data_IF_847414721893
#
_entry.id   IF_847414721893
#
_cell.length_a   1.000
_cell.length_b   1.000
_cell.length_c   1.000
_cell.angle_alpha   90.00
_cell.angle_beta   90.00
_cell.angle_gamma   90.00
#
_symmetry.space_group_name_H-M   'P 1'
#
loop_
_entity.id
_entity.type
_entity.pdbx_description
1 polymer ?
#
# COMPACT_ATOMS: atom_id res chain seq x y z
N UNK A 1 11.36 26.53 5.08
CA UNK A 1 10.43 27.07 3.75
C UNK A 1 9.60 25.46 3.93
N UNK A 2 8.66 25.63 3.67
CA UNK A 2 7.48 24.51 3.37
C UNK A 2 8.26 23.59 2.31
N UNK A 3 7.41 22.36 2.42
CA UNK A 3 8.14 21.26 1.59
C UNK A 3 7.75 21.58 0.31
N UNK A 4 8.87 20.77 -0.31
CA UNK A 4 8.13 20.63 -2.31
C UNK A 4 7.19 20.22 -2.31
N UNK A 5 6.29 20.15 -3.77
CA UNK A 5 5.11 19.27 -4.38
C UNK A 5 5.91 18.01 -4.69
N UNK A 6 7.21 17.78 -5.24
CA UNK A 6 7.49 16.61 -5.03
C UNK A 6 7.89 15.79 -3.88
N UNK A 7 8.48 16.92 -2.78
CA UNK A 7 8.68 16.11 -1.53
C UNK A 7 7.39 15.52 -1.13
N UNK A 8 6.17 16.45 -1.06
CA UNK A 8 5.12 15.86 -0.29
C UNK A 8 4.53 14.90 -1.16
N UNK A 9 4.34 14.61 -2.69
CA UNK A 9 3.93 13.47 -3.24
C UNK A 9 4.85 12.27 -2.99
N UNK A 10 5.64 12.06 -2.93
CA UNK A 10 6.80 11.34 -2.56
C UNK A 10 6.88 10.73 -1.47
N UNK A 11 6.26 11.44 -0.11
CA UNK A 11 5.95 10.85 0.96
C UNK A 11 4.72 10.12 0.93
N UNK A 12 4.00 11.15 0.30
CA UNK A 12 2.62 10.41 0.24
C UNK A 12 2.71 8.98 -0.44
N UNK A 13 3.47 8.66 -1.69
CA UNK A 13 3.01 7.41 -1.93
C UNK A 13 4.02 6.23 -1.28
N UNK A 14 5.00 6.84 -0.92
CA UNK A 14 5.43 5.73 0.01
C UNK A 14 4.67 5.69 1.76
N UNK A 15 3.98 6.82 1.89
CA UNK A 15 2.98 6.03 3.37
C UNK A 15 2.01 5.30 2.49
N UNK A 16 1.28 5.36 1.18
CA UNK A 16 0.59 4.43 0.98
C UNK A 16 1.07 2.87 0.63
N UNK A 17 2.26 2.88 0.05
CA UNK A 17 2.98 1.57 0.34
C UNK A 17 3.01 0.70 1.44
N UNK A 18 3.42 1.55 2.15
CA UNK A 18 3.74 1.24 3.73
C UNK A 18 1.91 0.88 4.24
N UNK A 19 1.18 1.21 3.86
CA UNK A 19 -0.20 0.88 3.98
C UNK A 19 -0.69 0.14 3.32
N UNK A 20 -0.34 -0.23 2.33
CA UNK A 20 -0.39 -2.00 1.10
C UNK A 20 -0.03 -2.75 1.62
N UNK A 21 1.22 -2.60 2.06
CA UNK A 21 1.70 -3.83 3.04
C UNK A 21 1.41 -4.08 4.04
N UNK A 22 1.00 -3.35 4.99
CA UNK A 22 0.29 -3.46 6.23
C UNK A 22 -0.98 -4.45 5.86
N UNK A 23 -1.70 -4.17 5.14
CA UNK A 23 -3.27 -4.82 4.73
C UNK A 23 -2.57 -5.82 4.17
N UNK A 24 -1.90 -6.22 3.69
CA UNK A 24 -1.75 -7.78 2.84
C UNK A 24 -0.71 -8.72 4.28
N UNK A 25 -0.14 -7.87 5.18
CA UNK A 25 0.52 -8.36 6.49
C UNK A 25 -0.97 -8.67 7.11
N UNK A 26 -1.85 -8.40 7.01
CA UNK A 26 -3.05 -8.00 7.99
C UNK A 26 -4.03 -10.01 7.50
N UNK A 27 -3.92 -9.39 5.78
CA UNK A 27 -4.86 -10.25 5.64
C UNK A 27 -4.02 -12.15 5.81
N UNK A 28 -2.38 -12.14 5.99
CA UNK A 28 -1.98 -13.35 5.66
C UNK A 28 -2.27 -13.83 7.09
N UNK A 29 -2.12 -12.84 8.28
CA UNK A 29 -2.44 -12.97 9.52
C UNK A 29 -3.85 -13.65 9.56
N UNK A 30 -5.00 -13.43 9.28
CA UNK A 30 -6.08 -13.50 9.47
C UNK A 30 -6.21 -14.84 8.74
N UNK A 31 -6.11 -15.33 7.21
CA UNK A 31 -6.65 -16.28 6.53
C UNK A 31 -5.25 -17.21 7.62
N UNK A 32 -4.06 -17.61 7.92
CA UNK A 32 -3.73 -18.02 9.10
C UNK A 32 -4.54 -18.66 10.09
N UNK A 33 -5.09 -17.86 10.90
CA UNK A 33 -6.21 -17.57 11.69
C UNK A 33 -7.38 -18.52 11.62
N UNK A 34 -7.91 -18.55 10.35
CA UNK A 34 -9.28 -19.07 9.66
C UNK A 34 -9.06 -20.31 9.76
N UNK A 35 -7.67 -20.82 9.22
CA UNK A 35 -6.92 -21.89 8.94
C UNK A 35 -7.13 -23.11 10.14
N UNK A 36 -6.19 -22.47 11.15
CA UNK A 36 -5.93 -22.91 11.95
C UNK A 36 -8.05 -23.28 12.85
N UNK A 37 -8.42 -22.39 12.91
CA UNK A 37 -9.83 -22.65 13.65
C UNK A 37 -10.57 -23.28 12.55
N UNK A 38 -10.53 -23.77 11.38
CA UNK A 38 -11.24 -24.62 10.52
C UNK A 38 -10.78 -26.18 10.54
N UNK A 39 -9.24 -26.11 11.07
CA UNK A 39 -8.86 -27.39 11.35
C UNK A 39 -8.72 -27.60 12.75
N UNK A 40 -9.29 -26.90 13.67
CA UNK A 40 -9.70 -27.38 14.69
C UNK A 40 -10.66 -27.17 15.41
N UNK A 41 -12.28 -27.46 14.60
CA UNK A 41 -13.70 -26.98 14.80
C UNK A 41 -13.77 -27.93 16.23
N UNK A 42 -14.39 -27.12 17.27
CA UNK A 42 -14.18 -27.28 18.84
C UNK A 42 -13.26 -27.40 19.35
N UNK A 43 -12.24 -26.93 19.55
CA UNK A 43 -10.70 -26.07 20.46
C UNK A 43 -10.95 -25.21 21.41
N UNK A 44 -12.50 -24.53 20.72
CA UNK A 44 -13.21 -23.29 21.80
C UNK A 44 -14.19 -23.17 21.54
N UNK A 45 -15.70 -22.88 22.93
CA UNK A 45 -16.80 -22.62 22.62
C UNK A 45 -16.91 -22.08 21.78
N UNK A 46 -16.08 -20.88 21.21
CA UNK A 46 -17.30 -19.73 20.01
C UNK A 46 -16.22 -19.76 18.88
N UNK A 47 -15.70 -21.04 18.25
CA UNK A 47 -14.94 -21.14 17.32
C UNK A 47 -15.31 -20.89 16.22
N UNK A 48 -16.81 -21.19 15.83
CA UNK A 48 -17.62 -21.16 15.23
C UNK A 48 -17.47 -19.39 14.72
N UNK A 49 -17.90 -18.69 15.52
CA UNK A 49 -18.20 -17.24 15.99
C UNK A 49 -17.05 -16.78 15.66
N UNK A 50 -16.10 -17.06 16.29
CA UNK A 50 -14.66 -16.40 15.95
C UNK A 50 -14.32 -16.96 14.13
N UNK A 51 -14.04 -17.77 13.58
CA UNK A 51 -14.44 -18.15 12.19
C UNK A 51 -15.27 -17.03 11.39
N UNK A 52 -16.75 -17.01 11.96
CA UNK A 52 -17.28 -15.74 10.84
C UNK A 52 -16.98 -14.28 11.42
N UNK A 53 -16.21 -14.12 12.00
CA UNK A 53 -15.70 -12.72 12.60
C UNK A 53 -13.98 -12.58 11.93
N UNK A 54 -13.41 -13.24 11.39
CA UNK A 54 -12.12 -13.60 10.88
C UNK A 54 -12.98 -13.37 9.06
N UNK A 55 -13.41 -14.18 8.87
CA UNK A 55 -13.82 -14.52 7.93
C UNK A 55 -14.69 -12.40 6.63
N UNK A 56 -14.87 -11.93 7.93
CA UNK A 56 -15.63 -10.82 8.02
C UNK A 56 -14.40 -9.66 8.05
N UNK A 57 -13.54 -9.92 8.57
CA UNK A 57 -12.44 -9.05 9.17
C UNK A 57 -11.92 -9.21 7.46
N UNK A 58 -11.22 -10.33 6.93
CA UNK A 58 -10.90 -10.83 5.58
C UNK A 58 -11.43 -10.06 4.53
N UNK A 59 -12.69 -9.71 4.34
CA UNK A 59 -13.72 -9.30 3.54
C UNK A 59 -13.49 -7.51 3.68
N UNK A 60 -13.34 -7.18 4.37
CA UNK A 60 -13.38 -6.15 5.05
C UNK A 60 -11.89 -5.05 4.30
N UNK A 61 -11.04 -5.94 5.06
CA UNK A 61 -9.72 -5.64 4.69
C UNK A 61 -9.29 -5.74 2.81
N UNK A 62 -9.87 -6.79 1.78
CA UNK A 62 -9.89 -7.25 0.79
C UNK A 62 -11.09 -5.63 0.02
N UNK A 63 -11.69 -5.19 0.89
CA UNK A 63 -12.59 -4.33 -0.04
C UNK A 63 -11.84 -2.72 0.19
N UNK A 64 -10.54 -2.70 1.02
CA UNK A 64 -10.17 -1.35 1.12
C UNK A 64 -8.91 -1.25 0.05
N UNK A 65 -8.42 -2.59 -0.17
CA UNK A 65 -6.93 -2.66 -1.00
C UNK A 65 -7.47 -1.83 -2.54
N UNK A 66 -8.63 -1.88 -2.99
CA UNK A 66 -8.69 -1.72 -4.50
C UNK A 66 -8.22 0.18 -4.06
N UNK A 67 -9.18 0.45 -3.05
CA UNK A 67 -8.93 2.44 -2.90
C UNK A 67 -6.96 2.48 -2.92
N UNK A 68 -6.41 1.82 -1.96
CA UNK A 68 -5.27 2.18 -1.60
C UNK A 68 -4.50 1.83 -3.38
N UNK A 69 -4.94 1.27 -3.83
CA UNK A 69 -3.81 0.57 -5.11
C UNK A 69 -3.90 1.83 -6.02
N UNK A 70 -5.78 2.45 -6.05
CA UNK A 70 -5.94 3.77 -6.83
C UNK A 70 -4.93 4.78 -6.87
N UNK A 71 -5.04 4.92 -5.38
CA UNK A 71 -4.21 6.19 -4.88
C UNK A 71 -2.81 6.06 -5.03
N UNK A 72 -2.00 5.21 -5.31
CA UNK A 72 -0.91 4.54 -4.84
C UNK A 72 -0.75 4.74 -7.04
N UNK A 73 -1.50 4.53 -7.35
CA UNK A 73 -1.17 4.40 -9.21
C UNK A 73 -1.36 6.13 -9.32
N UNK A 74 -2.37 6.50 -8.91
CA UNK A 74 -2.59 8.29 -8.60
C UNK A 74 -0.80 8.71 -8.64
N UNK A 75 -0.70 8.53 -7.56
CA UNK A 75 0.58 9.25 -6.54
C UNK A 75 1.34 8.67 -7.71
N UNK A 76 2.07 7.59 -7.97
CA UNK A 76 2.90 7.40 -8.85
C UNK A 76 2.81 8.42 -10.19
N UNK A 77 1.74 8.23 -11.05
CA UNK A 77 1.18 9.09 -12.05
C UNK A 77 1.92 10.65 -11.73
N UNK A 78 1.27 11.49 -10.48
CA UNK A 78 1.82 12.70 -9.94
C UNK A 78 2.86 12.95 -9.93
N UNK A 79 4.52 11.94 -9.37
CA UNK A 79 5.56 12.37 -9.77
C UNK A 79 5.67 12.01 -10.83
N UNK A 80 5.22 11.25 -11.63
CA UNK A 80 6.11 10.88 -12.94
C UNK A 80 5.90 12.16 -13.74
N UNK A 81 4.35 12.79 -13.79
CA UNK A 81 4.52 14.33 -14.41
C UNK A 81 5.04 15.43 -13.32
N UNK A 82 5.25 15.37 -12.03
CA UNK A 82 6.09 16.41 -11.51
C UNK A 82 7.57 16.49 -12.10
N UNK A 83 8.33 15.01 -12.23
CA UNK A 83 9.67 15.09 -12.34
C UNK A 83 9.86 15.27 -14.07
N UNK A 84 8.78 14.94 -14.73
CA UNK A 84 9.02 15.56 -16.28
C UNK A 84 8.60 17.27 -16.64
N UNK A 85 7.99 17.73 -15.81
CA UNK A 85 7.98 19.33 -15.23
C UNK A 85 9.44 19.61 -15.00
N UNK A 86 10.13 19.11 -14.05
CA UNK A 86 11.05 19.48 -13.67
C UNK A 86 12.24 19.33 -14.27
N UNK A 87 12.40 18.20 -15.20
CA UNK A 87 13.29 18.17 -16.44
C UNK A 87 12.87 19.32 -17.31
N UNK A 88 11.61 19.70 -17.63
CA UNK A 88 11.26 20.59 -18.93
C UNK A 88 11.86 22.10 -18.57
N UNK A 89 11.68 22.33 -17.30
CA UNK A 89 11.94 24.00 -16.64
C UNK A 89 13.65 23.58 -15.82
N UNK A 90 14.68 22.86 -16.69
CA UNK A 90 16.33 22.68 -16.53
C UNK A 90 16.63 21.73 -14.99
N UNK A 91 15.67 21.41 -14.74
CA UNK A 91 16.23 20.35 -13.07
C UNK A 91 16.48 21.06 -12.40
N UNK A 92 15.57 22.21 -11.69
CA UNK A 92 16.14 23.05 -10.93
C UNK A 92 16.00 21.60 -9.44
N UNK A 93 14.92 20.80 -9.05
CA UNK A 93 14.69 20.62 -8.31
C UNK A 93 16.19 19.27 -7.67
N UNK A 94 16.17 19.63 -5.77
CA UNK A 94 17.61 19.18 -5.62
C UNK A 94 17.47 17.64 -6.27
N UNK A 95 18.31 16.87 -6.55
CA UNK A 95 18.69 15.89 -6.86
C UNK A 95 18.33 14.54 -6.09
N UNK A 96 18.56 14.75 -4.34
CA UNK A 96 18.42 13.78 -3.63
C UNK A 96 16.54 13.86 -3.75
N UNK A 97 15.70 15.17 -3.86
CA UNK A 97 14.19 14.64 -4.18
C UNK A 97 14.11 14.26 -5.09
N UNK A 98 14.80 14.28 -6.42
CA UNK A 98 14.56 13.23 -7.80
C UNK A 98 15.09 12.29 -7.79
N UNK A 99 15.58 11.81 -6.78
CA UNK A 99 16.14 10.62 -6.91
C UNK A 99 15.50 10.03 -6.16
N UNK A 100 14.59 10.05 -4.59
CA UNK A 100 13.36 9.87 -3.72
C UNK A 100 12.66 9.35 -4.34
N UNK A 101 12.44 10.54 -5.38
CA UNK A 101 11.06 10.12 -6.02
C UNK A 101 10.93 8.90 -6.91
N UNK A 102 12.00 8.81 -7.57
CA UNK A 102 12.32 7.68 -8.35
C UNK A 102 12.30 6.86 -7.95
N UNK A 103 12.79 6.53 -6.91
CA UNK A 103 12.71 5.30 -5.64
C UNK A 103 11.70 4.98 -5.60
N UNK A 104 10.77 5.69 -5.10
CA UNK A 104 9.23 5.56 -4.50
C UNK A 104 8.69 5.55 -5.89
N UNK A 105 8.28 5.50 -6.85
CA UNK A 105 7.82 5.52 -7.77
C UNK A 105 8.31 3.73 -8.56
N UNK A 106 9.41 3.26 -8.17
CA UNK A 106 9.72 1.63 -8.68
C UNK A 106 9.19 0.72 -7.31
N UNK A 107 9.48 1.54 -6.26
CA UNK A 107 8.61 0.74 -4.92
C UNK A 107 7.01 0.52 -5.44
N UNK A 108 6.30 1.60 -5.34
CA UNK A 108 5.10 1.83 -5.71
C UNK A 108 5.02 0.67 -6.93
N UNK A 109 5.48 0.18 -8.26
CA UNK A 109 5.36 0.24 -9.14
C UNK A 109 5.61 -1.84 -8.93
N UNK A 110 6.54 -1.57 -7.58
CA UNK A 110 6.45 -3.27 -7.01
C UNK A 110 5.29 -3.63 -6.67
N UNK A 111 5.11 -2.73 -5.66
CA UNK A 111 3.62 -3.04 -4.38
C UNK A 111 2.39 -3.79 -5.78
N UNK A 112 2.37 -2.74 -6.46
CA UNK A 112 1.13 -2.90 -7.79
C UNK A 112 1.87 -4.25 -8.33
N UNK A 113 2.35 -4.99 -8.66
CA UNK A 113 3.15 -6.26 -9.25
C UNK A 113 3.69 -7.24 -8.60
N UNK A 114 4.11 -7.42 -7.41
CA UNK A 114 4.14 -8.63 -6.39
C UNK A 114 2.11 -9.25 -6.24
N UNK A 115 1.42 -8.35 -6.60
CA UNK A 115 -0.12 -8.68 -5.88
C UNK A 115 -1.03 -9.07 -6.51
N UNK A 116 -0.22 -8.62 -8.20
CA UNK A 116 -1.23 -9.30 -9.23
C UNK A 116 -1.23 -10.77 -9.84
#
# INVERSE_FOLDING_TARGET
MPPSKLKITTSSLQRLVKEEASYHQELAQQEARIKHLEENPGSDENAEYQLRQERQAVYETKKVLPTVRAKIADAIKELEALLETNKAEGGEAPTEEVTKAKEAIAEGRKAMREIS
#
